data_IF_420305413437
#
_entry.id   IF_420305413437
#
_cell.length_a   1.000
_cell.length_b   1.000
_cell.length_c   1.000
_cell.angle_alpha   90.00
_cell.angle_beta   90.00
_cell.angle_gamma   90.00
#
_symmetry.space_group_name_H-M   'P 1'
#
loop_
_entity.id
_entity.type
_entity.pdbx_description
1 polymer ?
#
# COMPACT_ATOMS: atom_id res chain seq x y z
N UNK A 1 -15.94 42.33 -7.57
CA UNK A 1 -15.20 42.26 -8.36
C UNK A 1 -14.75 41.03 -7.65
N UNK A 2 -15.35 40.08 -8.27
CA UNK A 2 -15.49 38.10 -8.02
C UNK A 2 -14.55 37.33 -8.52
N UNK A 3 -13.24 36.85 -8.02
CA UNK A 3 -12.50 35.98 -8.64
C UNK A 3 -12.94 34.62 -8.29
N UNK A 4 -13.17 34.10 -9.53
CA UNK A 4 -13.36 32.13 -9.48
C UNK A 4 -11.76 31.76 -9.67
N UNK A 5 -11.26 30.64 -9.13
CA UNK A 5 -10.33 29.95 -9.87
C UNK A 5 -10.75 28.86 -10.55
N UNK A 6 -9.68 28.80 -11.64
CA UNK A 6 -10.04 27.45 -12.58
C UNK A 6 -9.75 26.77 -12.31
N UNK A 7 -10.55 25.78 -12.66
CA UNK A 7 -10.72 24.33 -12.65
C UNK A 7 -9.44 23.55 -13.27
N UNK A 8 -8.30 23.37 -12.44
CA UNK A 8 -7.09 22.29 -13.36
C UNK A 8 -7.71 20.90 -13.70
N UNK A 9 -7.66 20.95 -14.95
CA UNK A 9 -7.58 19.13 -15.85
C UNK A 9 -6.53 18.91 -15.42
N UNK A 10 -6.29 17.82 -14.34
CA UNK A 10 -4.92 16.69 -14.21
C UNK A 10 -5.89 15.70 -15.23
N UNK A 11 -5.20 14.98 -15.92
CA UNK A 11 -4.72 14.02 -17.08
C UNK A 11 -4.22 13.31 -15.87
N UNK A 12 -4.40 12.15 -15.03
CA UNK A 12 -3.49 11.37 -14.43
C UNK A 12 -3.63 10.39 -15.50
N UNK A 13 -2.95 9.96 -16.41
CA UNK A 13 -2.54 8.47 -16.96
C UNK A 13 -2.16 7.15 -15.99
N UNK A 14 -3.04 6.69 -15.41
CA UNK A 14 -3.06 5.94 -14.40
C UNK A 14 -2.48 4.53 -14.91
N UNK A 15 -1.00 4.71 -15.12
CA UNK A 15 -0.44 2.84 -15.27
C UNK A 15 -1.23 1.99 -14.16
N UNK A 16 -2.27 1.34 -14.54
CA UNK A 16 -2.37 -0.14 -14.43
C UNK A 16 -1.61 -0.45 -12.98
N UNK A 17 -2.25 -0.85 -12.14
CA UNK A 17 -1.47 -1.99 -11.29
C UNK A 17 -2.75 -2.10 -10.20
N UNK A 18 -3.85 -2.94 -11.24
CA UNK A 18 -4.85 -3.62 -9.92
C UNK A 18 -4.19 -4.77 -9.23
N UNK A 19 -4.41 -4.36 -7.89
CA UNK A 19 -4.15 -5.41 -6.92
C UNK A 19 -5.19 -6.53 -7.53
N UNK A 20 -4.59 -7.64 -7.94
CA UNK A 20 -5.48 -9.07 -8.10
C UNK A 20 -5.38 -9.73 -6.91
N UNK A 21 -6.27 -9.32 -6.36
CA UNK A 21 -6.52 -10.23 -5.30
C UNK A 21 -7.50 -11.74 -6.01
N UNK A 22 -6.36 -12.42 -6.39
CA UNK A 22 -6.60 -13.60 -6.25
C UNK A 22 -7.74 -14.47 -5.53
N UNK A 23 -8.92 -14.18 -5.09
CA UNK A 23 -9.61 -15.23 -4.44
C UNK A 23 -9.29 -16.55 -4.36
N UNK A 24 -8.55 -16.68 -3.44
CA UNK A 24 -8.49 -18.31 -2.96
C UNK A 24 -9.61 -19.19 -2.33
N UNK A 25 -10.03 -19.59 -3.83
CA UNK A 25 -11.45 -20.57 -3.45
C UNK A 25 -10.94 -21.23 -2.54
N UNK A 26 -10.85 -21.27 -1.02
CA UNK A 26 -10.70 -22.29 0.10
C UNK A 26 -11.71 -23.27 -0.28
N UNK A 27 -11.14 -24.43 -1.38
CA UNK A 27 -12.06 -25.25 -1.18
C UNK A 27 -12.91 -25.86 -0.12
N UNK A 28 -14.08 -26.06 0.47
CA UNK A 28 -14.97 -26.45 1.47
C UNK A 28 -14.21 -27.82 1.81
N UNK A 29 -13.77 -28.72 2.18
CA UNK A 29 -13.24 -29.41 3.17
C UNK A 29 -14.09 -29.67 3.94
N UNK A 30 -14.94 -30.21 3.54
CA UNK A 30 -16.13 -30.63 4.79
C UNK A 30 -15.30 -31.19 6.24
N UNK A 31 -15.10 -30.48 7.11
CA UNK A 31 -14.71 -31.18 7.85
C UNK A 31 -15.81 -31.86 9.08
N UNK A 32 -15.65 -33.01 8.50
CA UNK A 32 -16.40 -33.87 9.07
C UNK A 32 -16.14 -34.06 10.64
N UNK A 33 -16.76 -34.15 11.79
CA UNK A 33 -15.90 -34.18 12.78
C UNK A 33 -14.95 -35.40 13.20
N UNK A 34 -14.19 -35.64 13.94
CA UNK A 34 -13.29 -36.68 14.41
C UNK A 34 -14.60 -37.34 15.22
N UNK A 35 -14.92 -38.64 14.48
CA UNK A 35 -15.55 -39.36 14.72
C UNK A 35 -14.60 -39.97 15.92
N UNK A 36 -15.22 -39.68 17.42
CA UNK A 36 -15.01 -40.28 18.79
C UNK A 36 -15.60 -41.84 18.34
N UNK A 37 -14.64 -42.94 18.16
CA UNK A 37 -14.85 -44.04 18.28
C UNK A 37 -15.62 -44.47 19.85
N UNK A 38 -16.82 -44.36 19.71
CA UNK A 38 -18.14 -44.95 20.07
C UNK A 38 -18.10 -46.13 20.14
N UNK A 39 -17.06 -47.02 20.59
CA UNK A 39 -17.32 -48.26 20.69
C UNK A 39 -18.79 -49.02 21.38
N UNK A 40 -19.21 -49.05 20.90
CA UNK A 40 -20.97 -49.62 20.77
C UNK A 40 -20.79 -50.57 22.38
N UNK A 41 -21.49 -49.94 23.43
CA UNK A 41 -21.19 -51.01 24.74
C UNK A 41 -22.55 -51.73 23.88
N UNK A 42 -22.57 -52.74 24.36
CA UNK A 42 -23.71 -54.10 24.10
C UNK A 42 -24.27 -53.78 25.01
N UNK A 43 -25.88 -53.71 24.40
CA UNK A 43 -26.89 -53.50 25.40
C UNK A 43 -27.00 -54.34 26.35
N UNK A 44 -26.56 -54.90 27.72
CA UNK A 44 -26.89 -55.53 28.94
C UNK A 44 -27.68 -54.44 29.97
N UNK A 45 -29.12 -55.21 29.42
CA UNK A 45 -29.43 -54.39 30.91
C UNK A 45 -28.90 -54.51 31.78
N UNK A 46 -28.41 -53.68 32.66
CA UNK A 46 -27.81 -53.60 33.69
C UNK A 46 -28.97 -53.50 34.77
N UNK A 47 -29.36 -54.08 35.42
CA UNK A 47 -30.46 -54.21 36.59
C UNK A 47 -30.17 -52.65 37.58
N UNK A 48 -31.53 -52.22 37.68
CA UNK A 48 -31.36 -50.65 38.37
C UNK A 48 -30.45 -50.98 40.00
N UNK A 49 -30.50 -52.19 40.47
CA UNK A 49 -29.95 -52.89 41.80
C UNK A 49 -28.26 -52.62 41.63
N UNK A 50 -27.75 -53.17 40.54
CA UNK A 50 -26.61 -53.20 39.85
C UNK A 50 -25.85 -52.10 39.87
N UNK A 51 -26.20 -50.74 38.86
CA UNK A 51 -26.07 -49.51 38.81
C UNK A 51 -25.74 -48.70 40.21
N UNK A 52 -26.89 -49.37 41.27
CA UNK A 52 -26.77 -48.63 42.48
C UNK A 52 -25.70 -49.48 43.52
N UNK A 53 -25.18 -50.44 42.92
CA UNK A 53 -24.22 -51.16 43.86
C UNK A 53 -22.90 -50.35 43.63
N UNK A 54 -22.41 -49.86 42.24
CA UNK A 54 -21.07 -49.49 42.15
C UNK A 54 -21.34 -48.28 42.46
N UNK A 55 -19.79 -48.30 43.16
CA UNK A 55 -19.51 -47.16 43.69
C UNK A 55 -19.23 -45.56 42.96
N UNK A 56 -19.90 -44.21 42.96
CA UNK A 56 -19.08 -43.53 42.12
C UNK A 56 -17.58 -43.24 42.19
N UNK A 57 -17.27 -43.28 40.82
CA UNK A 57 -16.08 -42.94 40.50
C UNK A 57 -15.17 -41.76 41.64
N UNK A 58 -14.17 -42.05 42.21
CA UNK A 58 -13.79 -40.88 43.00
C UNK A 58 -13.07 -39.72 41.41
N UNK A 59 -13.78 -38.56 42.29
CA UNK A 59 -13.92 -37.13 41.42
C UNK A 59 -12.35 -37.42 41.46
N UNK A 60 -11.72 -36.90 40.17
CA UNK A 60 -10.21 -36.75 39.92
C UNK A 60 -10.09 -35.63 39.66
N UNK A 61 -9.21 -34.36 40.51
CA UNK A 61 -9.41 -33.43 40.51
C UNK A 61 -7.96 -33.08 39.18
N UNK A 62 -7.20 -33.99 39.10
CA UNK A 62 -6.16 -34.25 37.84
C UNK A 62 -6.64 -34.18 36.83
N UNK A 63 -7.91 -34.42 36.68
CA UNK A 63 -8.37 -34.77 34.63
C UNK A 63 -8.77 -33.15 34.48
N UNK A 64 -9.24 -32.88 35.30
CA UNK A 64 -9.85 -31.11 35.37
C UNK A 64 -8.81 -30.40 35.48
N UNK A 65 -7.97 -30.71 36.11
CA UNK A 65 -6.82 -29.38 36.34
C UNK A 65 -5.59 -29.53 35.18
N UNK A 66 -5.64 -30.59 34.75
CA UNK A 66 -4.38 -31.19 33.30
C UNK A 66 -4.55 -29.97 32.28
N UNK A 67 -5.72 -29.59 31.74
CA UNK A 67 -5.92 -28.47 30.64
C UNK A 67 -5.79 -27.01 30.67
N UNK A 68 -5.39 -27.11 32.02
CA UNK A 68 -5.15 -25.41 32.33
C UNK A 68 -4.32 -24.61 32.09
N UNK A 69 -2.79 -25.85 32.29
CA UNK A 69 -1.38 -25.21 31.68
C UNK A 69 -1.25 -25.39 30.10
N UNK A 70 -1.92 -25.69 29.28
CA UNK A 70 -2.33 -26.05 27.98
C UNK A 70 -3.11 -24.69 27.53
N UNK A 71 -3.92 -23.90 28.02
CA UNK A 71 -4.84 -23.02 28.21
C UNK A 71 -3.63 -21.62 27.95
N UNK A 72 -3.03 -21.32 28.94
CA UNK A 72 -2.33 -20.40 29.35
C UNK A 72 -1.01 -20.36 28.30
N UNK A 73 -0.43 -21.74 28.23
CA UNK A 73 0.38 -22.08 27.08
C UNK A 73 0.04 -21.55 25.27
N UNK A 74 -1.27 -21.72 25.45
CA UNK A 74 -1.92 -20.99 24.28
C UNK A 74 -1.75 -19.45 24.18
N UNK A 75 -2.32 -18.78 25.39
CA UNK A 75 -2.27 -17.43 25.58
C UNK A 75 -0.55 -17.21 25.75
N UNK A 76 -0.03 -17.47 26.02
CA UNK A 76 1.65 -17.14 25.58
C UNK A 76 1.90 -16.93 24.16
N UNK A 77 1.52 -17.90 23.89
CA UNK A 77 1.88 -18.17 22.08
C UNK A 77 1.04 -17.21 21.32
N UNK A 78 -0.60 -16.91 21.51
CA UNK A 78 -1.11 -16.02 20.66
C UNK A 78 -0.65 -14.72 21.30
N UNK A 79 -0.37 -14.47 22.43
CA UNK A 79 0.62 -13.09 22.92
C UNK A 79 1.78 -12.36 22.29
N UNK A 80 2.86 -13.95 21.90
CA UNK A 80 3.85 -13.52 21.55
C UNK A 80 3.51 -13.04 19.83
N UNK A 81 2.71 -14.28 19.39
CA UNK A 81 2.40 -13.87 17.45
C UNK A 81 1.63 -12.62 17.49
N UNK A 82 0.88 -11.97 18.28
CA UNK A 82 0.22 -10.71 17.84
C UNK A 82 1.20 -9.40 18.54
N UNK A 83 1.89 -9.45 19.59
CA UNK A 83 3.73 -9.20 19.33
C UNK A 83 4.48 -8.60 18.43
N UNK A 84 4.63 -9.84 17.67
CA UNK A 84 5.82 -10.22 16.68
C UNK A 84 4.62 -9.07 15.24
N UNK A 85 3.64 -9.77 14.82
CA UNK A 85 2.63 -8.60 13.71
C UNK A 85 2.41 -7.61 14.37
N UNK A 86 2.08 -6.95 15.15
CA UNK A 86 1.91 -5.70 15.68
C UNK A 86 3.55 -5.18 15.67
N UNK A 87 4.71 -5.93 15.69
CA UNK A 87 6.05 -4.80 15.41
C UNK A 87 6.39 -5.16 14.25
N UNK A 88 6.07 -6.01 12.92
CA UNK A 88 6.25 -6.12 11.52
C UNK A 88 5.55 -5.19 10.84
N UNK A 89 4.03 -4.65 11.43
CA UNK A 89 3.26 -3.94 10.76
C UNK A 89 3.99 -2.07 11.17
N UNK A 90 4.51 -2.06 12.45
CA UNK A 90 4.90 -0.73 12.67
C UNK A 90 6.19 -0.47 11.78
N UNK A 91 7.16 -1.56 11.78
CA UNK A 91 8.19 -1.50 11.07
C UNK A 91 8.35 -1.25 9.45
N UNK A 92 6.96 -1.82 8.79
CA UNK A 92 6.74 -1.68 7.70
C UNK A 92 5.96 -0.25 7.29
N UNK A 93 5.58 0.50 8.18
CA UNK A 93 4.59 1.59 8.18
C UNK A 93 5.89 2.08 8.54
N UNK A 94 6.62 2.19 9.34
CA UNK A 94 7.79 3.34 9.22
C UNK A 94 8.78 3.25 7.85
N UNK A 95 9.09 2.42 7.86
CA UNK A 95 9.69 2.37 6.30
C UNK A 95 8.79 2.60 5.19
N UNK A 96 7.58 2.47 5.06
CA UNK A 96 7.05 3.32 3.91
C UNK A 96 6.52 4.76 4.25
N UNK A 97 6.80 5.39 5.41
CA UNK A 97 6.61 7.19 5.63
C UNK A 97 7.59 7.33 5.42
N UNK A 98 8.82 6.58 6.01
CA UNK A 98 10.25 7.55 5.32
C UNK A 98 10.61 7.49 4.16
N UNK A 99 10.39 6.49 3.45
CA UNK A 99 10.50 6.66 2.19
C UNK A 99 9.83 7.25 1.12
N UNK A 100 8.46 7.40 1.43
CA UNK A 100 7.22 8.00 0.63
C UNK A 100 7.87 9.49 -0.06
N UNK A 101 7.88 10.60 1.38
CA UNK A 101 8.71 11.89 1.41
C UNK A 101 9.57 12.07 -0.03
N UNK A 102 11.29 11.05 0.46
CA UNK A 102 11.25 11.66 -0.78
C UNK A 102 10.93 10.76 -1.85
N UNK A 103 10.50 10.29 -1.94
CA UNK A 103 9.82 9.56 -3.60
C UNK A 103 8.71 10.68 -3.93
N UNK A 104 8.34 10.91 -3.48
CA UNK A 104 7.11 12.78 -3.68
C UNK A 104 7.96 13.73 -4.27
N UNK A 105 8.96 14.56 -3.17
CA UNK A 105 10.07 15.07 -3.52
C UNK A 105 10.54 14.96 -5.11
N UNK A 106 11.01 13.81 -5.08
CA UNK A 106 11.93 12.84 -6.65
C UNK A 106 11.07 12.95 -7.54
N UNK A 107 9.84 13.01 -7.36
CA UNK A 107 8.91 12.98 -9.23
C UNK A 107 8.88 14.33 -9.19
N UNK A 108 7.91 15.42 -7.62
CA UNK A 108 8.14 16.81 -8.23
C UNK A 108 8.94 17.39 -8.08
N UNK A 109 10.06 17.20 -7.76
CA UNK A 109 11.25 17.94 -8.50
C UNK A 109 11.87 17.78 -9.66
N UNK A 110 11.34 15.88 -10.51
CA UNK A 110 11.96 16.05 -11.84
C UNK A 110 11.30 16.75 -12.91
N UNK A 111 9.72 16.66 -12.14
CA UNK A 111 8.85 17.80 -13.09
C UNK A 111 9.19 19.45 -12.97
N UNK A 112 9.81 19.85 -12.14
CA UNK A 112 9.84 21.21 -12.16
C UNK A 112 11.41 21.29 -12.96
N UNK A 113 12.05 20.22 -12.61
CA UNK A 113 13.68 20.35 -13.37
C UNK A 113 13.55 20.01 -14.87
N UNK A 114 12.29 19.39 -15.18
CA UNK A 114 11.96 19.36 -16.47
C UNK A 114 11.54 20.65 -16.94
N UNK A 115 10.01 21.51 -16.53
CA UNK A 115 9.80 22.77 -17.07
C UNK A 115 11.04 23.73 -16.88
N UNK A 116 11.86 23.65 -15.94
CA UNK A 116 12.77 24.25 -15.98
C UNK A 116 13.79 24.57 -17.42
N UNK A 117 13.81 23.33 -17.59
CA UNK A 117 14.81 22.92 -19.39
C UNK A 117 14.10 23.41 -20.30
N UNK A 118 12.64 23.27 -19.94
CA UNK A 118 11.74 23.31 -21.24
C UNK A 118 12.00 25.24 -21.33
N UNK A 119 11.85 25.85 -20.52
CA UNK A 119 11.47 27.43 -20.20
C UNK A 119 13.16 27.64 -20.39
N UNK A 120 14.14 27.47 -20.45
CA UNK A 120 15.52 27.66 -20.67
C UNK A 120 16.37 27.35 -22.15
N UNK A 121 15.55 26.62 -22.42
CA UNK A 121 14.97 26.33 -24.65
C UNK A 121 14.55 27.55 -25.03
N UNK A 122 12.91 27.47 -24.57
CA UNK A 122 12.25 28.87 -24.96
C UNK A 122 13.21 30.05 -25.05
N UNK A 123 13.51 30.49 -23.73
CA UNK A 123 14.40 31.66 -23.68
C UNK A 123 15.39 31.79 -24.29
N UNK A 124 16.17 31.04 -24.63
CA UNK A 124 16.97 30.86 -25.67
C UNK A 124 17.04 31.05 -27.46
N UNK A 125 15.64 30.57 -27.75
CA UNK A 125 14.90 30.61 -28.87
C UNK A 125 14.50 32.08 -28.84
N UNK A 126 13.78 32.95 -27.99
CA UNK A 126 13.36 33.98 -28.19
C UNK A 126 14.79 34.53 -28.25
N UNK A 127 15.88 34.94 -27.25
CA UNK A 127 17.13 35.78 -27.82
C UNK A 127 17.27 35.69 -28.94
N UNK A 128 17.47 34.32 -29.39
CA UNK A 128 18.92 33.93 -30.72
C UNK A 128 17.48 34.58 -31.97
N UNK A 129 16.03 35.22 -31.68
CA UNK A 129 15.08 35.74 -32.81
C UNK A 129 14.85 37.09 -32.26
N UNK A 130 15.34 37.79 -31.41
CA UNK A 130 15.67 38.97 -30.57
C UNK A 130 16.68 39.53 -31.43
N UNK A 131 18.09 38.27 -31.49
CA UNK A 131 19.07 39.24 -32.18
C UNK A 131 19.43 39.09 -33.57
N UNK A 132 18.74 38.33 -34.35
CA UNK A 132 18.39 38.29 -35.81
C UNK A 132 17.53 39.20 -36.03
N UNK A 133 16.62 39.67 -35.31
CA UNK A 133 16.18 40.80 -35.70
C UNK A 133 16.46 42.29 -35.45
N UNK A 134 17.98 42.33 -34.40
CA UNK A 134 18.05 43.61 -34.59
C UNK A 134 18.64 43.66 -35.65
N UNK A 135 19.93 42.42 -35.92
CA UNK A 135 21.02 42.28 -37.21
C UNK A 135 19.79 42.85 -38.04
N UNK A 136 19.11 42.30 -38.78
CA UNK A 136 17.92 42.73 -40.08
C UNK A 136 17.73 43.77 -39.51
N UNK A 137 17.08 45.08 -38.72
CA UNK A 137 17.05 46.31 -38.60
C UNK A 137 18.17 46.87 -39.08
N UNK A 138 19.70 46.88 -37.97
CA UNK A 138 20.80 47.08 -38.44
C UNK A 138 21.05 47.31 -40.03
N UNK A 139 21.30 46.40 -40.22
CA UNK A 139 21.43 46.19 -42.24
C UNK A 139 20.21 47.06 -42.55
N UNK A 140 19.03 47.40 -42.43
CA UNK A 140 17.96 47.99 -43.45
C UNK A 140 18.44 49.56 -42.90
N UNK A 141 18.76 49.66 -41.19
CA UNK A 141 19.36 51.20 -41.42
C UNK A 141 20.85 51.57 -42.22
N UNK A 142 21.41 50.83 -42.42
CA UNK A 142 22.80 50.65 -42.76
C UNK A 142 22.61 51.10 -44.61
N UNK A 143 21.52 50.27 -44.87
CA UNK A 143 21.41 50.38 -46.48
C UNK A 143 20.32 51.95 -46.60
N UNK A 144 19.71 52.05 -45.79
CA UNK A 144 19.02 53.06 -45.45
C UNK A 144 19.97 54.50 -45.77
N UNK A 145 20.79 54.69 -44.71
CA UNK A 145 21.46 55.81 -44.23
C UNK A 145 22.43 55.84 -45.85
N UNK A 146 22.87 54.44 -46.42
CA UNK A 146 23.67 54.67 -47.92
C UNK A 146 22.96 55.18 -48.81
N UNK A 147 21.59 54.99 -48.89
CA UNK A 147 21.01 55.75 -50.16
C UNK A 147 20.57 57.35 -49.74
N UNK A 148 20.36 57.49 -48.88
CA UNK A 148 20.29 59.04 -48.01
C UNK A 148 21.30 59.88 -48.04
N UNK A 149 22.30 59.09 -48.16
CA UNK A 149 24.42 59.78 -47.84
C UNK A 149 24.35 60.10 -48.89
N UNK A 150 24.15 59.30 -50.40
CA UNK A 150 24.62 59.67 -51.67
C UNK A 150 23.55 60.44 -52.34
N UNK A 151 22.79 61.22 -51.75
CA UNK A 151 21.47 62.01 -52.47
C UNK A 151 21.58 64.02 -52.26
N UNK A 152 23.05 64.39 -51.65
CA UNK A 152 23.18 65.63 -51.07
C UNK A 152 24.72 65.64 -51.93
#
# INVERSE_FOLDING_TARGET
MTHTPSTSSETTSGVNSEPQWKATQESHASMSPPMLNTQKPANTQISVEESLATPFLAFSSDEILGPGDDEEQKDIEFQNQLHQMLLQLVLKFHAWSTSRPAHETAIKGEAILSETKMLRALEGEQESTRLRLIEFISRIKSALAALTSFGL
#
